data_IF_606033505037
#
_entry.id   IF_606033505037
#
_cell.length_a   1.000
_cell.length_b   1.000
_cell.length_c   1.000
_cell.angle_alpha   90.00
_cell.angle_beta   90.00
_cell.angle_gamma   90.00
#
_symmetry.space_group_name_H-M   'P 1'
#
loop_
_entity.id
_entity.type
_entity.pdbx_description
1 polymer ?
#
# COMPACT_ATOMS: atom_id res chain seq x y z
N UNK A 1 3.63 1.25 -1.20
CA UNK A 1 4.00 2.32 0.67
C UNK A 1 3.74 3.60 -0.30
N UNK A 2 3.71 4.83 0.95
CA UNK A 2 3.30 6.07 0.84
C UNK A 2 4.45 7.46 0.97
N UNK A 3 5.35 6.99 2.10
CA UNK A 3 6.91 7.74 2.36
C UNK A 3 8.01 7.53 1.73
N UNK A 4 8.89 8.17 1.59
CA UNK A 4 10.45 7.93 1.42
C UNK A 4 10.94 7.21 2.59
N UNK A 5 10.61 7.31 3.32
CA UNK A 5 11.55 6.68 4.77
C UNK A 5 10.78 5.03 4.59
N UNK A 6 9.54 4.97 4.69
CA UNK A 6 9.26 3.47 4.57
C UNK A 6 9.85 2.79 3.28
N UNK A 7 9.95 3.19 2.44
CA UNK A 7 10.94 3.24 0.54
C UNK A 7 12.18 2.20 1.31
N UNK A 8 13.10 3.10 2.30
CA UNK A 8 14.54 2.95 2.54
C UNK A 8 14.24 1.63 3.78
N UNK A 9 13.52 1.68 4.32
CA UNK A 9 13.39 1.22 5.37
C UNK A 9 12.99 -0.78 4.96
N UNK A 10 11.89 -0.47 3.73
CA UNK A 10 11.77 -1.63 3.01
C UNK A 10 12.67 -2.97 2.30
N UNK A 11 13.48 -1.33 1.94
CA UNK A 11 14.36 -1.66 0.67
C UNK A 11 16.23 -2.41 1.32
N UNK A 12 16.06 -1.99 3.02
CA UNK A 12 16.67 -2.74 3.96
C UNK A 12 16.80 -3.61 4.56
N UNK A 13 14.97 -4.25 4.82
CA UNK A 13 14.62 -5.24 5.00
C UNK A 13 14.82 -6.64 3.52
N UNK A 14 14.37 -5.95 2.36
CA UNK A 14 14.67 -7.01 2.00
C UNK A 14 16.05 -7.33 1.24
N UNK A 15 16.97 -6.44 1.50
CA UNK A 15 18.32 -6.89 1.46
C UNK A 15 18.39 -7.62 2.30
N UNK A 16 18.60 -7.32 3.89
CA UNK A 16 18.99 -8.31 4.70
C UNK A 16 18.54 -9.53 4.41
N UNK A 17 17.51 -9.93 3.79
CA UNK A 17 16.74 -11.07 3.50
C UNK A 17 17.07 -11.68 2.26
N UNK A 18 17.90 -11.13 1.96
CA UNK A 18 19.13 -11.53 0.33
C UNK A 18 17.97 -11.73 -0.66
N UNK A 19 16.61 -10.98 -1.05
CA UNK A 19 15.96 -10.79 -2.00
C UNK A 19 16.18 -10.15 -3.00
N UNK A 20 15.63 -10.43 -4.33
CA UNK A 20 16.10 -9.54 -5.51
C UNK A 20 14.84 -8.32 -5.53
N UNK A 21 15.84 -7.13 -5.43
CA UNK A 21 14.54 -6.15 -5.40
C UNK A 21 14.06 -5.30 -6.82
N UNK A 22 12.87 -5.11 -7.33
CA UNK A 22 13.10 -3.69 -8.30
C UNK A 22 12.06 -2.57 -7.75
N UNK A 23 12.77 -1.72 -7.66
CA UNK A 23 11.65 -0.21 -7.74
C UNK A 23 10.83 0.56 -8.24
N UNK A 24 10.24 0.76 -7.77
CA UNK A 24 9.51 2.17 -9.00
C UNK A 24 8.28 3.05 -8.13
N UNK A 25 9.38 4.20 -8.15
CA UNK A 25 9.08 5.77 -7.26
C UNK A 25 8.73 6.74 -8.52
N UNK A 26 8.77 8.16 -7.87
CA UNK A 26 8.77 9.29 -8.62
C UNK A 26 10.25 9.15 -9.31
N UNK A 27 11.10 8.87 -9.21
CA UNK A 27 12.64 8.92 -9.42
C UNK A 27 13.56 7.48 -9.94
N UNK A 28 12.73 6.22 -9.89
CA UNK A 28 13.55 5.38 -9.82
C UNK A 28 12.19 4.59 -10.53
N UNK A 29 12.25 3.88 -11.97
CA UNK A 29 11.69 3.00 -12.36
C UNK A 29 12.53 1.35 -12.88
N UNK A 30 12.40 0.65 -12.07
CA UNK A 30 13.44 -0.26 -12.62
C UNK A 30 12.34 -1.95 -12.12
N UNK A 31 12.69 -2.64 -12.93
CA UNK A 31 11.47 -3.85 -12.95
C UNK A 31 12.40 -5.12 -13.30
N UNK A 32 13.58 -5.00 -13.23
CA UNK A 32 14.91 -5.85 -13.79
C UNK A 32 14.47 -6.88 -12.72
N UNK A 33 14.16 -7.27 -11.67
CA UNK A 33 13.94 -8.62 -10.82
C UNK A 33 12.83 -8.57 -10.94
N UNK A 34 11.86 -8.22 -10.83
CA UNK A 34 10.31 -8.08 -11.48
C UNK A 34 10.27 -9.27 -12.81
N UNK A 35 11.08 -8.47 -13.43
CA UNK A 35 10.77 -9.65 -14.89
C UNK A 35 11.78 -10.90 -14.93
N UNK A 36 12.64 -11.18 -13.84
CA UNK A 36 13.87 -12.15 -14.47
C UNK A 36 13.97 -13.00 -13.07
N UNK A 37 12.75 -12.56 -11.80
CA UNK A 37 13.56 -13.50 -10.39
C UNK A 37 11.91 -13.70 -9.81
N UNK A 38 11.98 -15.09 -9.90
CA UNK A 38 10.40 -15.42 -9.19
C UNK A 38 10.27 -14.80 -7.85
N UNK A 39 11.81 -15.02 -7.01
CA UNK A 39 11.21 -14.90 -5.37
C UNK A 39 11.69 -13.02 -5.22
N UNK A 40 11.55 -12.20 -6.01
CA UNK A 40 11.76 -10.93 -6.19
C UNK A 40 10.96 -10.23 -5.22
N UNK A 41 11.09 -9.01 -4.71
CA UNK A 41 10.14 -7.78 -4.02
C UNK A 41 9.98 -6.77 -5.00
N UNK A 42 8.59 -6.50 -4.88
CA UNK A 42 9.05 -4.97 -6.28
C UNK A 42 8.46 -3.88 -5.25
N UNK A 43 9.09 -2.54 -4.76
CA UNK A 43 8.52 -1.48 -4.12
C UNK A 43 8.08 -0.75 -5.19
N UNK A 44 6.72 -0.14 -4.71
CA UNK A 44 5.93 0.64 -5.20
C UNK A 44 5.15 1.94 -4.68
N UNK A 45 5.50 2.50 -4.66
CA UNK A 45 5.09 3.82 -4.20
C UNK A 45 3.37 3.88 -5.30
N UNK A 46 2.48 4.83 -3.93
CA UNK A 46 1.22 4.70 -4.77
C UNK A 46 1.03 5.98 -5.87
N UNK A 47 1.75 7.15 -6.17
CA UNK A 47 1.96 8.06 -7.40
C UNK A 47 2.27 7.11 -8.34
N UNK A 48 3.75 6.60 -7.92
CA UNK A 48 4.02 5.77 -9.44
C UNK A 48 3.44 4.65 -9.98
N UNK A 49 2.78 3.79 -9.48
CA UNK A 49 1.82 2.66 -9.36
C UNK A 49 0.33 2.77 -10.11
N UNK A 50 0.25 4.39 -10.24
CA UNK A 50 -0.95 4.75 -10.98
C UNK A 50 -0.66 4.95 -12.67
N UNK A 51 1.00 4.76 -13.11
CA UNK A 51 1.88 4.75 -14.42
C UNK A 51 1.14 3.63 -15.65
N UNK A 52 -0.02 2.77 -15.24
CA UNK A 52 0.31 1.91 -15.95
C UNK A 52 0.70 0.80 -16.40
N UNK A 53 1.81 0.25 -15.13
CA UNK A 53 2.53 -0.92 -14.86
C UNK A 53 1.81 -2.44 -15.12
N UNK A 54 2.10 -3.03 -15.58
CA UNK A 54 1.69 -4.70 -15.65
C UNK A 54 2.23 -5.46 -14.92
N UNK A 55 1.48 -5.53 -13.30
CA UNK A 55 2.17 -6.13 -12.54
C UNK A 55 1.48 -7.94 -12.10
N UNK A 56 0.75 -8.39 -13.15
CA UNK A 56 0.99 -9.59 -13.48
C UNK A 56 1.28 -11.01 -13.21
N UNK A 57 2.46 -11.06 -13.06
CA UNK A 57 3.18 -12.05 -12.18
C UNK A 57 3.27 -11.85 -11.24
N UNK A 58 2.80 -10.39 -10.26
CA UNK A 58 2.91 -10.94 -8.42
C UNK A 58 1.60 -11.70 -8.37
N UNK A 59 1.15 -12.03 -7.41
CA UNK A 59 -0.24 -12.57 -6.99
C UNK A 59 -0.58 -11.96 -5.68
N UNK A 60 1.00 -11.71 -5.20
CA UNK A 60 1.00 -10.85 -3.73
C UNK A 60 0.95 -9.52 -3.27
N UNK A 61 0.43 -9.36 -2.85
CA UNK A 61 0.28 -7.49 -2.83
C UNK A 61 0.48 -7.14 -1.27
N UNK A 62 1.36 -6.40 -0.40
CA UNK A 62 1.41 -5.90 0.80
C UNK A 62 1.47 -4.28 0.65
N UNK A 63 -0.33 -3.63 1.29
CA UNK A 63 0.03 -2.73 1.52
C UNK A 63 0.82 -2.01 2.78
N UNK A 64 1.91 -1.83 2.76
CA UNK A 64 2.38 -1.61 4.36
C UNK A 64 2.06 0.09 4.45
N UNK A 65 1.60 1.08 3.83
CA UNK A 65 0.76 2.05 4.51
C UNK A 65 -0.25 2.42 3.78
N UNK A 66 -1.54 2.90 4.11
CA UNK A 66 -2.50 3.27 3.40
C UNK A 66 -2.67 4.27 2.60
N UNK A 67 -3.20 4.75 1.31
CA UNK A 67 -3.36 5.83 0.96
C UNK A 67 -4.70 6.39 1.05
N UNK A 68 -4.96 7.92 1.53
CA UNK A 68 -6.20 8.47 1.43
C UNK A 68 -7.25 8.84 0.49
N UNK A 69 -6.49 8.16 -0.62
CA UNK A 69 -7.21 7.92 -2.19
C UNK A 69 -7.71 6.85 -2.23
N UNK A 70 -9.11 6.59 -2.32
CA UNK A 70 -9.80 5.49 -2.92
C UNK A 70 -9.27 5.14 -4.26
N UNK A 71 -9.25 6.17 -5.21
CA UNK A 71 -8.50 6.23 -7.02
C UNK A 71 -7.26 5.16 -6.66
N UNK A 72 -6.33 5.54 -6.02
CA UNK A 72 -5.12 5.47 -6.23
C UNK A 72 -5.20 3.55 -5.36
N UNK A 73 -6.15 3.25 -4.44
CA UNK A 73 -6.20 2.35 -4.07
C UNK A 73 -7.00 1.21 -4.76
N UNK A 74 -7.57 1.39 -5.22
CA UNK A 74 -8.06 0.72 -6.34
C UNK A 74 -7.32 0.34 -7.68
N UNK A 75 -6.53 1.79 -8.08
CA UNK A 75 -5.64 1.42 -8.82
C UNK A 75 -4.61 0.23 -8.61
N UNK A 76 -3.82 0.51 -7.15
CA UNK A 76 -3.03 -0.40 -7.16
C UNK A 76 -3.70 -1.53 -7.18
N UNK A 77 -4.69 -2.05 -6.74
CA UNK A 77 -5.18 -3.44 -6.77
C UNK A 77 -5.41 -4.10 -7.89
N UNK A 78 -5.78 -3.20 -8.95
CA UNK A 78 -6.15 -3.80 -10.55
C UNK A 78 -4.98 -3.93 -10.96
N UNK A 79 -3.32 -3.83 -10.37
CA UNK A 79 -1.93 -4.03 -11.06
C UNK A 79 -1.87 -5.28 -10.89
N UNK A 80 -2.09 -6.28 -9.75
CA UNK A 80 -1.92 -7.44 -9.92
C UNK A 80 -3.29 -8.41 -10.24
N UNK A 81 -4.61 -7.54 -10.08
CA UNK A 81 -5.64 -8.54 -10.47
C UNK A 81 -6.39 -7.89 -11.32
N UNK A 82 -5.63 -8.48 -12.51
CA UNK A 82 -6.22 -8.29 -13.89
C UNK A 82 -6.02 -8.94 -14.84
N UNK A 83 -6.92 -9.08 -15.92
CA UNK A 83 -6.90 -10.19 -17.07
C UNK A 83 -6.07 -11.01 -17.27
N UNK A 84 -5.69 -11.99 -17.01
CA UNK A 84 -4.83 -13.06 -17.46
C UNK A 84 -4.20 -13.62 -16.18
N UNK A 85 -4.50 -13.12 -14.65
CA UNK A 85 -4.04 -13.72 -13.61
C UNK A 85 -4.07 -15.31 -13.50
N UNK A 86 -3.17 -15.92 -13.43
CA UNK A 86 -4.37 -17.45 -12.85
C UNK A 86 -3.79 -18.04 -11.25
N UNK A 87 -3.05 -16.85 -10.92
CA UNK A 87 -3.20 -17.10 -9.31
C UNK A 87 -3.73 -16.83 -8.62
N UNK A 88 -4.74 -17.11 -7.15
CA UNK A 88 -5.33 -16.25 -6.44
C UNK A 88 -4.44 -15.05 -5.90
N UNK A 89 -5.16 -13.63 -6.11
CA UNK A 89 -4.62 -12.37 -5.62
C UNK A 89 -4.77 -12.30 -4.26
N UNK A 90 -3.97 -12.30 -3.47
CA UNK A 90 -3.71 -12.02 -1.84
C UNK A 90 -2.98 -10.65 -1.40
N UNK A 91 -4.42 -10.23 -0.59
CA UNK A 91 -3.92 -8.81 -0.26
C UNK A 91 -3.78 -8.22 1.39
N UNK A 92 -2.07 -8.21 1.90
CA UNK A 92 -1.95 -7.82 3.13
C UNK A 92 -2.01 -6.68 3.63
N UNK A 93 -3.02 -5.74 4.11
CA UNK A 93 -3.15 -4.86 5.27
C UNK A 93 -2.33 -4.46 6.02
N UNK A 94 -1.54 -3.87 6.03
CA UNK A 94 -0.73 -3.50 7.39
C UNK A 94 -1.50 -2.56 8.46
N UNK A 95 -1.98 -2.11 9.41
CA UNK A 95 -2.48 -1.25 10.05
C UNK A 95 -2.47 -1.20 11.70
N UNK A 96 -2.03 -0.17 12.11
CA UNK A 96 -2.02 -0.09 13.53
C UNK A 96 -3.47 -0.06 14.50
N UNK A 97 -3.55 -0.91 15.45
CA UNK A 97 -5.00 -1.23 16.01
C UNK A 97 -5.31 0.05 16.86
N UNK A 98 -6.35 0.15 16.80
CA UNK A 98 -6.90 1.58 17.24
C UNK A 98 -6.56 3.07 16.70
N UNK A 99 -6.32 2.80 15.77
CA UNK A 99 -5.18 4.08 15.08
C UNK A 99 -6.23 4.95 13.65
N UNK A 100 -5.68 5.49 13.04
CA UNK A 100 -6.23 6.49 11.84
C UNK A 100 -5.99 5.30 11.08
N UNK A 101 -5.54 4.51 10.95
CA UNK A 101 -5.63 3.65 9.29
C UNK A 101 -6.95 3.07 9.29
N UNK A 102 -7.37 2.46 10.35
CA UNK A 102 -9.24 2.16 10.76
C UNK A 102 -10.26 2.47 10.25
N UNK A 103 -9.76 4.23 10.23
CA UNK A 103 -10.83 5.53 9.48
C UNK A 103 -10.41 5.30 8.04
N UNK A 104 -9.28 5.28 8.18
CA UNK A 104 -8.63 5.39 6.20
C UNK A 104 -8.88 4.22 5.63
N UNK A 105 -9.08 3.02 6.04
CA UNK A 105 -9.57 2.15 5.11
C UNK A 105 -11.19 1.55 5.46
N UNK A 106 -11.51 2.39 5.89
CA UNK A 106 -13.06 2.46 6.07
C UNK A 106 -13.44 2.98 5.33
N UNK A 107 -12.74 4.01 4.87
CA UNK A 107 -13.48 5.31 3.20
C UNK A 107 -12.95 4.48 2.23
N UNK A 108 -11.55 4.15 1.95
CA UNK A 108 -11.38 3.00 1.24
C UNK A 108 -12.16 2.11 0.60
N UNK A 109 -12.59 1.13 1.34
CA UNK A 109 -13.58 0.28 1.43
C UNK A 109 -15.01 0.82 0.78
N UNK A 110 -15.58 2.12 1.09
CA UNK A 110 -16.67 2.65 1.02
C UNK A 110 -16.31 3.35 -0.59
N UNK A 111 -14.79 2.81 -1.07
CA UNK A 111 -15.01 4.12 -2.22
C UNK A 111 -14.90 5.49 -2.32
N UNK A 112 -14.31 5.66 -0.90
CA UNK A 112 -14.61 7.28 -0.74
C UNK A 112 -13.01 7.66 -0.13
N UNK A 113 -12.60 8.85 -0.74
CA UNK A 113 -11.60 9.52 0.03
C UNK A 113 -11.16 9.97 1.48
N UNK A 114 -10.29 9.40 1.95
CA UNK A 114 -10.16 10.22 3.50
C UNK A 114 -9.73 11.67 3.86
N UNK A 115 -10.70 12.41 3.80
CA UNK A 115 -10.60 13.42 3.89
C UNK A 115 -10.50 14.42 5.13
N UNK A 116 -9.78 15.63 5.22
CA UNK A 116 -9.71 16.06 6.64
C UNK A 116 -10.49 16.26 7.37
N UNK A 117 -12.06 16.37 7.04
CA UNK A 117 -12.97 16.80 7.72
C UNK A 117 -13.50 15.45 8.12
N UNK A 118 -13.10 14.11 7.87
CA UNK A 118 -13.05 13.02 8.16
C UNK A 118 -11.86 12.30 9.67
N UNK A 119 -10.92 12.79 9.40
CA UNK A 119 -9.71 13.14 10.14
C UNK A 119 -10.38 13.79 11.44
N UNK A 120 -10.85 15.41 11.01
CA UNK A 120 -11.30 15.82 12.70
C UNK A 120 -11.88 14.86 13.30
N UNK A 121 -12.85 14.69 12.88
CA UNK A 121 -14.50 14.15 13.17
C UNK A 121 -13.75 12.56 13.75
N UNK A 122 -13.22 12.25 13.87
CA UNK A 122 -12.42 10.78 13.82
C UNK A 122 -11.47 10.72 15.30
N UNK A 123 -10.49 12.17 14.71
CA UNK A 123 -9.82 12.51 16.31
C UNK A 123 -10.64 13.19 17.48
N UNK A 124 -11.69 13.78 17.10
CA UNK A 124 -12.96 14.15 18.32
C UNK A 124 -13.40 13.10 18.94
N UNK A 125 -13.94 12.14 18.14
CA UNK A 125 -14.68 10.63 18.32
C UNK A 125 -13.26 10.02 19.12
N UNK A 126 -12.29 9.79 18.81
CA UNK A 126 -11.31 9.06 19.98
C UNK A 126 -11.15 9.85 20.88
N UNK A 127 -10.75 11.10 21.37
CA UNK A 127 -10.87 12.04 22.28
C UNK A 127 -11.67 11.68 23.23
N UNK A 128 -12.86 11.91 22.72
CA UNK A 128 -14.02 11.28 23.61
C UNK A 128 -14.01 9.68 24.59
N UNK A 129 -13.62 9.05 23.87
CA UNK A 129 -13.29 7.99 24.19
C UNK A 129 -12.34 7.27 24.64
N UNK A 130 -10.62 8.03 24.90
CA UNK A 130 -10.04 7.82 25.68
C UNK A 130 -10.15 9.25 26.84
N UNK A 131 -10.98 10.11 27.00
CA UNK A 131 -11.31 10.97 28.09
C UNK A 131 -12.39 10.10 28.94
N UNK A 132 -13.39 9.29 28.29
CA UNK A 132 -14.24 8.55 29.55
C UNK A 132 -13.50 7.20 30.44
N UNK A 133 -12.03 6.86 29.87
CA UNK A 133 -11.47 5.98 29.98
C UNK A 133 -10.41 6.49 31.62
N UNK A 134 -10.34 7.15 31.91
CA UNK A 134 -10.09 7.91 33.08
C UNK A 134 -11.10 8.26 34.42
#
# INVERSE_FOLDING_TARGET
YRFQEEYERLQSIAQSLKKPVSAINGSTKDLNAYENEEDSVTLVQYQAGAMGLNLQKASKCIFFSLTDSSNLYEQARKRIHRIGQRNTCTYWIFKCRDGIDDGVYKALMRKADYTNDLFIKDSQTWAKRFSRTR
#
